data_IF_452579226229
#
_entry.id   IF_452579226229
#
_cell.length_a   1.000
_cell.length_b   1.000
_cell.length_c   1.000
_cell.angle_alpha   90.00
_cell.angle_beta   90.00
_cell.angle_gamma   90.00
#
_symmetry.space_group_name_H-M   'P 1'
#
loop_
_entity.id
_entity.type
_entity.pdbx_description
1 polymer ?
#
# COMPACT_ATOMS: atom_id res chain seq x y z
N UNK A 1 13.08 19.73 15.30
CA UNK A 1 12.39 18.90 14.41
C UNK A 1 11.37 18.20 14.42
N UNK A 2 10.57 17.93 13.82
CA UNK A 2 9.63 17.01 14.32
C UNK A 2 9.96 15.86 13.56
N UNK A 3 9.97 14.54 14.40
CA UNK A 3 9.95 13.44 14.00
C UNK A 3 9.03 12.56 13.77
N UNK A 4 9.45 11.70 12.41
CA UNK A 4 8.92 11.26 11.91
C UNK A 4 9.12 9.68 12.05
N UNK A 5 8.42 8.49 12.38
CA UNK A 5 8.51 7.46 12.45
C UNK A 5 7.75 6.58 10.93
N UNK A 6 8.63 6.14 10.06
CA UNK A 6 8.42 5.30 9.28
C UNK A 6 8.16 3.59 9.68
N UNK A 7 7.78 3.12 9.94
CA UNK A 7 7.45 1.38 10.27
C UNK A 7 7.48 0.72 8.53
N UNK A 8 7.86 -0.70 8.69
CA UNK A 8 8.65 -1.24 7.47
C UNK A 8 9.24 -0.72 6.67
N UNK A 9 10.50 -0.05 7.23
CA UNK A 9 11.45 0.96 6.39
C UNK A 9 12.20 0.18 5.41
N UNK A 10 12.19 -1.47 5.66
CA UNK A 10 12.99 -2.47 4.60
C UNK A 10 11.97 -2.46 3.31
N UNK A 11 10.59 -2.32 3.72
CA UNK A 11 9.24 -2.67 2.28
C UNK A 11 9.50 -1.42 1.35
N UNK A 12 8.74 -1.79 0.07
CA UNK A 12 8.73 -1.17 -0.99
C UNK A 12 8.53 0.60 -0.28
N UNK A 13 7.65 0.57 -0.13
CA UNK A 13 7.21 2.30 0.20
C UNK A 13 7.78 3.13 1.36
N UNK A 14 8.70 2.15 2.27
CA UNK A 14 9.28 2.63 3.41
C UNK A 14 10.90 2.68 2.86
N UNK A 15 11.51 1.86 1.82
CA UNK A 15 12.44 2.23 1.06
C UNK A 15 12.55 3.82 0.06
N UNK A 16 11.72 3.60 -0.33
CA UNK A 16 11.00 5.36 -1.18
C UNK A 16 11.22 6.40 -0.52
N UNK A 17 10.08 6.43 0.79
CA UNK A 17 10.61 7.33 1.55
C UNK A 17 11.84 7.41 2.14
N UNK A 18 12.65 6.35 2.43
CA UNK A 18 14.22 6.65 2.96
C UNK A 18 14.67 7.49 1.85
N UNK A 19 14.81 7.31 0.20
CA UNK A 19 15.39 8.11 -0.99
C UNK A 19 15.03 9.18 -0.87
N UNK A 20 13.27 10.03 -0.54
CA UNK A 20 12.65 11.12 -0.55
C UNK A 20 13.24 11.75 0.49
N UNK A 21 13.66 11.09 1.67
CA UNK A 21 14.01 11.75 2.89
C UNK A 21 14.99 12.83 2.66
N UNK A 22 15.99 12.47 2.68
CA UNK A 22 16.93 13.16 1.96
C UNK A 22 16.84 14.47 1.33
N UNK A 23 15.55 15.25 0.50
CA UNK A 23 15.00 16.14 0.34
C UNK A 23 14.58 16.50 1.48
N UNK A 24 14.18 16.59 2.57
CA UNK A 24 13.26 16.81 3.82
C UNK A 24 14.05 16.61 4.80
N UNK A 25 15.15 17.54 4.96
CA UNK A 25 16.12 17.91 5.66
C UNK A 25 15.12 18.88 7.27
N UNK A 26 14.42 19.76 7.04
CA UNK A 26 13.21 19.61 8.47
C UNK A 26 12.86 18.68 9.04
N UNK A 27 12.94 17.59 8.79
CA UNK A 27 12.35 16.59 10.13
C UNK A 27 13.38 15.57 10.15
N UNK A 28 13.26 14.60 11.30
CA UNK A 28 14.41 13.93 12.07
C UNK A 28 13.63 12.82 11.63
N UNK A 29 14.14 11.57 10.60
CA UNK A 29 13.57 10.71 10.25
C UNK A 29 13.88 9.25 10.89
N UNK A 30 12.95 8.51 11.57
CA UNK A 30 13.10 7.13 11.82
C UNK A 30 12.70 6.43 11.05
N UNK A 31 13.87 5.45 10.62
CA UNK A 31 13.16 4.42 9.06
C UNK A 31 13.29 3.13 10.45
N UNK A 32 12.37 2.65 10.51
CA UNK A 32 12.06 1.37 11.72
C UNK A 32 11.58 -0.01 10.97
N UNK A 33 12.81 -0.97 10.94
CA UNK A 33 13.02 -2.62 10.21
C UNK A 33 11.83 -3.32 11.36
N UNK A 34 11.83 -4.00 11.52
CA UNK A 34 11.15 -5.25 12.39
C UNK A 34 11.78 -5.30 13.72
N UNK A 35 12.95 -5.25 14.36
CA UNK A 35 13.20 -5.18 15.58
C UNK A 35 13.18 -3.79 15.66
N UNK A 36 12.92 -2.31 15.27
CA UNK A 36 12.45 -1.33 16.12
C UNK A 36 11.45 -0.58 15.78
N UNK A 37 10.53 -1.45 15.47
CA UNK A 37 9.01 -1.45 15.38
C UNK A 37 8.36 -2.60 14.89
N UNK A 38 8.58 -3.82 16.24
CA UNK A 38 7.64 -5.28 15.96
C UNK A 38 6.29 -5.19 15.87
N UNK A 39 5.48 -4.99 14.89
CA UNK A 39 4.33 -5.02 14.73
C UNK A 39 3.32 -6.06 15.20
N UNK A 40 4.19 -7.73 15.35
CA UNK A 40 4.23 -9.11 15.67
C UNK A 40 3.94 -8.92 17.20
N UNK A 41 4.30 -8.45 18.18
CA UNK A 41 4.73 -8.16 19.86
C UNK A 41 4.21 -6.18 20.05
N UNK A 42 2.83 -6.64 20.37
CA UNK A 42 2.41 -5.11 20.79
C UNK A 42 3.06 -4.96 22.18
N UNK A 43 3.61 -5.74 22.61
CA UNK A 43 3.94 -4.99 24.27
C UNK A 43 5.19 -4.22 23.89
N UNK A 44 6.15 -4.92 23.45
CA UNK A 44 7.43 -4.37 22.46
C UNK A 44 7.55 -3.25 21.52
N UNK A 45 6.12 -3.22 20.89
CA UNK A 45 5.65 -2.52 19.96
C UNK A 45 5.51 -0.81 20.99
N UNK A 46 4.62 -1.18 21.85
CA UNK A 46 4.27 0.03 22.85
C UNK A 46 5.91 0.73 23.56
N UNK A 47 6.37 -0.04 23.75
CA UNK A 47 7.74 0.39 24.13
C UNK A 47 8.61 0.88 23.76
N UNK A 48 8.79 0.29 22.38
CA UNK A 48 9.21 1.15 21.04
C UNK A 48 8.49 2.09 20.33
N UNK A 49 7.30 2.62 20.88
CA UNK A 49 6.41 3.83 20.29
C UNK A 49 6.83 5.18 21.20
N UNK A 50 7.23 4.37 23.16
CA UNK A 50 7.48 5.40 23.87
C UNK A 50 9.23 6.26 24.12
N UNK A 51 9.86 5.15 23.78
CA UNK A 51 11.45 5.49 23.44
C UNK A 51 11.04 6.25 22.43
N UNK A 52 11.18 6.18 21.51
CA UNK A 52 11.09 6.66 20.07
C UNK A 52 10.40 8.03 19.78
N UNK A 53 9.15 8.23 20.57
CA UNK A 53 8.49 9.59 20.57
C UNK A 53 8.25 10.01 19.53
N UNK A 54 7.62 9.59 18.24
CA UNK A 54 7.63 10.45 16.75
C UNK A 54 6.60 11.26 16.99
N UNK A 55 6.80 12.64 16.43
CA UNK A 55 5.06 13.39 16.46
C UNK A 55 4.87 13.07 14.92
N UNK A 56 5.04 12.48 14.29
CA UNK A 56 4.27 11.66 13.32
C UNK A 56 4.86 10.20 12.88
N UNK A 57 3.81 9.74 12.83
CA UNK A 57 3.64 7.93 12.44
C UNK A 57 3.19 8.08 11.20
N UNK A 58 4.36 6.99 10.01
CA UNK A 58 3.99 6.77 8.83
C UNK A 58 4.18 5.33 8.87
N UNK A 59 2.97 4.94 8.80
CA UNK A 59 2.57 3.01 9.41
C UNK A 59 2.76 2.52 7.74
N UNK A 60 3.41 2.19 7.45
CA UNK A 60 4.26 1.37 6.05
C UNK A 60 4.28 -0.04 6.12
N UNK A 61 4.52 -0.54 7.69
CA UNK A 61 4.70 -1.98 7.33
C UNK A 61 2.93 -2.25 7.71
N UNK A 62 2.97 -4.13 6.96
CA UNK A 62 1.90 -4.85 7.07
C UNK A 62 2.36 -6.14 6.83
N UNK A 63 1.38 -7.40 7.26
CA UNK A 63 1.90 -8.68 6.52
C UNK A 63 1.16 -8.38 5.52
N UNK A 64 1.80 -8.70 4.35
CA UNK A 64 1.53 -8.34 3.16
C UNK A 64 1.54 -9.82 2.12
N UNK A 65 1.87 -10.86 2.90
CA UNK A 65 1.63 -12.22 1.91
C UNK A 65 0.08 -13.20 1.85
N UNK A 66 -0.45 -12.16 1.12
CA UNK A 66 -1.94 -12.91 0.99
C UNK A 66 -2.21 -14.22 0.59
N UNK A 67 -2.17 -14.76 0.17
CA UNK A 67 -1.97 -16.65 0.06
C UNK A 67 -1.98 -16.67 1.24
N UNK A 68 -0.80 -16.87 2.23
CA UNK A 68 -0.19 -17.19 3.42
C UNK A 68 -1.13 -17.18 4.48
N UNK A 69 -1.85 -15.66 4.54
CA UNK A 69 -2.87 -14.68 5.53
C UNK A 69 -4.05 -15.84 5.86
N UNK A 70 -4.16 -16.76 4.71
CA UNK A 70 -5.16 -17.81 4.78
C UNK A 70 -5.15 -18.99 5.74
N UNK A 71 -3.72 -19.30 5.92
CA UNK A 71 -3.56 -20.39 7.46
C UNK A 71 -2.58 -19.94 7.93
N UNK A 72 -1.91 -18.30 8.22
CA UNK A 72 -1.25 -17.83 9.11
C UNK A 72 -2.19 -16.62 9.55
N UNK A 73 -3.77 -16.42 10.26
CA UNK A 73 -4.66 -15.48 10.74
C UNK A 73 -4.36 -15.00 11.33
N UNK A 74 -3.63 -15.60 12.50
CA UNK A 74 -3.54 -14.72 14.05
C UNK A 74 -2.53 -13.77 13.39
N UNK A 75 -1.73 -13.80 12.97
CA UNK A 75 -0.17 -13.15 12.69
C UNK A 75 -0.55 -12.19 11.88
N UNK A 76 -1.40 -12.05 10.51
CA UNK A 76 -2.10 -10.93 9.84
C UNK A 76 -3.11 -10.35 10.72
N UNK A 77 -3.75 -11.04 11.38
CA UNK A 77 -4.64 -9.64 12.30
C UNK A 77 -4.12 -9.35 13.56
N UNK A 78 -2.65 -9.58 14.14
CA UNK A 78 -2.05 -8.92 14.92
C UNK A 78 -1.06 -7.45 13.97
N UNK A 79 -0.56 -8.19 13.24
CA UNK A 79 0.05 -7.33 12.30
C UNK A 79 -0.93 -6.50 11.45
N UNK A 80 -1.98 -6.23 11.01
CA UNK A 80 -2.16 -5.68 10.01
C UNK A 80 -3.79 -4.79 11.15
N UNK A 81 -4.36 -5.15 12.43
CA UNK A 81 -4.93 -4.83 12.63
C UNK A 81 -4.78 -4.53 14.38
N UNK A 82 -4.45 -5.27 15.11
CA UNK A 82 -4.04 -4.79 16.49
C UNK A 82 -2.77 -3.82 17.03
N UNK A 83 -1.74 -4.24 15.84
CA UNK A 83 -0.67 -3.18 16.26
C UNK A 83 -1.54 -1.85 15.56
N UNK A 84 -2.09 -1.44 14.39
CA UNK A 84 -2.63 -0.40 14.03
C UNK A 84 -3.34 0.02 15.14
N UNK A 85 -4.62 -0.39 15.78
CA UNK A 85 -5.03 -0.13 16.38
C UNK A 85 -4.36 0.40 17.65
N UNK A 86 -3.20 -0.53 18.31
CA UNK A 86 -2.30 0.37 19.18
C UNK A 86 -1.45 1.54 18.73
N UNK A 87 -0.78 1.89 17.62
CA UNK A 87 -0.19 2.81 16.94
C UNK A 87 -1.10 4.16 17.15
N UNK A 88 -2.84 3.87 16.47
CA UNK A 88 -4.03 4.82 16.62
C UNK A 88 -3.64 5.47 18.10
N UNK A 89 -3.87 4.51 19.13
CA UNK A 89 -4.28 5.08 20.24
C UNK A 89 -2.82 5.97 21.07
N UNK A 90 -1.70 5.36 21.07
CA UNK A 90 -0.31 6.19 21.48
C UNK A 90 -0.22 7.20 20.92
N UNK A 91 -0.42 7.63 19.52
CA UNK A 91 -0.99 9.02 18.55
C UNK A 91 -1.89 10.21 19.09
N UNK A 92 -3.10 9.20 19.28
CA UNK A 92 -3.55 9.84 19.92
C UNK A 92 -3.65 10.56 21.33
N UNK A 93 -2.79 9.90 22.36
CA UNK A 93 -2.68 10.42 23.50
C UNK A 93 -0.86 11.07 23.80
N UNK A 94 -0.33 11.16 22.63
CA UNK A 94 0.89 11.87 22.56
C UNK A 94 0.61 13.32 21.97
N UNK A 95 -0.89 13.51 21.22
CA UNK A 95 -0.53 14.61 19.75
C UNK A 95 0.25 14.56 18.80
N UNK A 96 0.30 13.03 18.51
CA UNK A 96 1.12 12.75 17.34
C UNK A 96 -0.11 12.37 16.06
N UNK A 97 0.54 13.05 14.74
CA UNK A 97 -0.13 12.52 13.65
C UNK A 97 0.09 10.68 12.69
N UNK A 98 -0.88 10.29 12.17
CA UNK A 98 -0.82 9.47 11.79
C UNK A 98 -1.09 8.73 10.14
N UNK A 99 -0.53 8.51 9.28
CA UNK A 99 -0.96 7.82 8.46
C UNK A 99 -0.82 6.62 8.20
N UNK A 100 -1.77 6.28 7.70
CA UNK A 100 -1.67 4.52 7.65
C UNK A 100 -2.07 3.90 6.41
N UNK A 101 -1.10 3.04 6.03
CA UNK A 101 -1.70 2.86 4.69
C UNK A 101 -2.63 1.10 4.65
N UNK A 102 -3.35 1.36 3.87
CA UNK A 102 -4.34 0.28 3.79
C UNK A 102 -4.71 -0.44 2.39
N UNK A 103 -5.62 -0.95 1.90
CA UNK A 103 -5.62 -1.98 0.59
C UNK A 103 -7.02 -1.97 0.13
N UNK A 104 -6.90 -1.82 -1.44
CA UNK A 104 -8.14 -2.33 -2.25
C UNK A 104 -8.74 -3.44 -1.63
N UNK A 105 -8.33 -4.71 -0.97
CA UNK A 105 -8.74 -5.76 -1.11
C UNK A 105 -9.25 -5.55 0.44
N UNK A 106 -10.28 -4.43 1.08
CA UNK A 106 -11.19 -3.88 1.80
C UNK A 106 -12.57 -4.52 1.20
N UNK A 107 -12.51 -4.52 -0.73
CA UNK A 107 -13.92 -4.64 -1.74
C UNK A 107 -13.87 -6.03 -1.91
N UNK A 108 -14.89 -6.20 -2.29
CA UNK A 108 -15.49 -7.76 -2.52
C UNK A 108 -15.37 -7.95 -4.25
N UNK A 109 -14.79 -6.65 -5.12
CA UNK A 109 -14.65 -6.96 -6.35
C UNK A 109 -15.95 -7.12 -7.44
N UNK A 110 -17.00 -6.71 -6.47
CA UNK A 110 -18.66 -6.98 -7.30
C UNK A 110 -18.89 -5.56 -7.90
N UNK A 111 -17.86 -4.26 -7.91
CA UNK A 111 -18.21 -3.11 -8.43
C UNK A 111 -17.96 -3.03 -10.12
N UNK A 112 -19.05 -2.41 -11.18
CA UNK A 112 -18.21 -2.01 -12.08
C UNK A 112 -17.69 -0.69 -12.56
N UNK A 113 -17.56 0.11 -10.97
CA UNK A 113 -16.99 1.55 -11.42
C UNK A 113 -16.15 1.73 -10.56
N UNK A 114 -15.32 2.78 -10.66
CA UNK A 114 -14.38 2.92 -9.86
C UNK A 114 -14.65 3.23 -7.81
N UNK A 115 -14.22 2.71 -7.49
CA UNK A 115 -14.51 2.83 -5.76
C UNK A 115 -14.35 3.76 -5.19
N UNK A 116 -15.21 4.74 -4.16
CA UNK A 116 -14.40 5.51 -3.59
C UNK A 116 -14.76 5.03 -1.90
N UNK A 117 -14.17 5.77 -1.16
CA UNK A 117 -13.66 6.29 0.47
C UNK A 117 -15.15 5.77 0.71
N UNK A 118 -15.99 5.97 0.43
CA UNK A 118 -17.36 5.83 0.67
C UNK A 118 -18.09 4.41 0.25
N UNK A 119 -17.28 3.69 -0.81
CA UNK A 119 -17.94 2.60 -0.91
C UNK A 119 -18.08 1.29 -0.36
N UNK A 120 -19.04 0.39 -0.53
CA UNK A 120 -19.23 -0.30 0.85
C UNK A 120 -18.59 -1.38 0.84
N UNK A 121 -17.51 -1.84 1.74
CA UNK A 121 -16.49 -2.81 2.44
C UNK A 121 -17.06 -4.21 2.49
N UNK A 122 -16.37 -5.54 1.52
CA UNK A 122 -16.76 -6.37 2.02
C UNK A 122 -15.45 -7.28 1.63
N UNK A 123 -15.11 -7.61 2.14
CA UNK A 123 -13.40 -8.42 2.39
C UNK A 123 -13.68 -9.74 1.48
N UNK A 124 -13.11 -10.14 0.67
CA UNK A 124 -13.12 -11.97 0.61
C UNK A 124 -12.10 -12.57 1.03
N UNK A 125 -11.23 -12.79 1.70
CA UNK A 125 -10.17 -13.23 2.13
C UNK A 125 -9.65 -12.52 3.13
N UNK A 126 -8.68 -13.28 4.20
CA UNK A 126 -8.42 -13.08 5.80
C UNK A 126 -7.27 -11.60 5.42
N UNK A 127 -6.55 -11.63 4.96
CA UNK A 127 -5.24 -10.41 4.29
C UNK A 127 -6.93 -9.15 4.31
N UNK A 128 -7.79 -8.76 3.43
CA UNK A 128 -8.52 -7.98 3.25
C UNK A 128 -9.09 -7.82 4.90
N UNK A 129 -9.72 -9.00 5.10
CA UNK A 129 -10.27 -8.96 7.05
C UNK A 129 -9.56 -8.07 7.94
N UNK A 130 -8.25 -8.69 7.43
CA UNK A 130 -7.34 -8.31 8.65
C UNK A 130 -6.75 -6.59 8.66
N UNK A 131 -6.70 -6.07 7.37
CA UNK A 131 -7.02 -4.74 7.02
C UNK A 131 -7.86 -4.30 6.88
N UNK A 132 -9.03 -4.26 7.13
CA UNK A 132 -9.96 -3.63 7.35
C UNK A 132 -10.61 -3.14 8.85
N UNK A 133 -10.37 -4.53 9.92
CA UNK A 133 -10.45 -4.37 11.01
C UNK A 133 -9.32 -3.47 11.81
N UNK A 134 -8.36 -3.35 10.90
CA UNK A 134 -7.17 -2.31 11.35
C UNK A 134 -7.87 -0.88 11.03
N UNK A 135 -8.71 -0.58 9.62
CA UNK A 135 -9.11 1.11 9.32
C UNK A 135 -9.73 0.76 10.45
N UNK A 136 -10.98 0.21 11.04
CA UNK A 136 -11.89 0.26 11.61
C UNK A 136 -11.22 0.82 13.31
N UNK A 137 -10.38 0.13 13.46
CA UNK A 137 -9.80 0.20 14.91
C UNK A 137 -8.59 1.31 14.84
N UNK A 138 -8.14 1.51 13.83
CA UNK A 138 -7.78 3.09 13.51
C UNK A 138 -8.18 4.42 13.97
N UNK A 139 -9.50 4.27 13.04
CA UNK A 139 -10.22 5.52 13.12
C UNK A 139 -11.62 5.82 14.26
N UNK A 140 -11.42 4.28 15.20
CA UNK A 140 -11.73 4.25 16.34
C UNK A 140 -11.21 4.86 17.55
N UNK A 141 -9.94 4.48 17.54
CA UNK A 141 -8.95 5.06 18.45
C UNK A 141 -8.47 6.16 18.71
N UNK A 142 -8.08 6.77 16.93
CA UNK A 142 -7.58 8.13 16.68
C UNK A 142 -8.60 9.02 15.41
N UNK A 143 -9.36 9.68 15.65
CA UNK A 143 -10.81 10.03 14.15
C UNK A 143 -9.53 11.14 13.46
N UNK A 144 -8.81 11.27 14.16
CA UNK A 144 -7.69 12.38 13.43
C UNK A 144 -6.60 11.56 12.36
N UNK A 145 -6.78 10.44 12.48
CA UNK A 145 -5.84 9.34 11.36
C UNK A 145 -6.07 9.28 10.19
N UNK A 146 -5.09 9.91 9.20
CA UNK A 146 -5.07 9.34 8.04
C UNK A 146 -4.87 8.32 7.42
N UNK A 147 -6.02 7.36 6.72
CA UNK A 147 -5.76 6.27 6.22
C UNK A 147 -5.66 6.17 4.97
N UNK A 148 -4.66 5.59 4.19
CA UNK A 148 -4.60 5.32 2.48
C UNK A 148 -4.97 4.07 1.83
N UNK A 149 -5.85 3.61 1.42
CA UNK A 149 -6.30 2.74 0.88
C UNK A 149 -5.17 2.77 -0.81
N UNK A 150 -4.25 1.64 -0.85
CA UNK A 150 -4.27 1.54 -2.33
C UNK A 150 -3.87 0.14 -2.73
N UNK A 151 -3.26 0.05 -3.94
CA UNK A 151 -3.45 -1.74 -4.72
C UNK A 151 -2.40 -1.28 -5.66
N UNK A 152 -1.97 -2.53 -5.73
CA UNK A 152 -0.77 -3.71 -6.76
C UNK A 152 0.62 -2.92 -6.49
N UNK A 153 1.41 -2.01 -5.63
CA UNK A 153 2.20 -1.76 -5.17
C UNK A 153 3.54 -2.31 -5.92
N UNK A 154 4.33 -1.71 -6.47
CA UNK A 154 5.40 -1.98 -6.84
C UNK A 154 6.59 -0.56 -6.75
N UNK A 155 7.99 -0.98 -6.73
CA UNK A 155 8.91 -0.64 -6.90
C UNK A 155 10.22 -0.90 -6.85
N UNK A 156 11.36 -0.49 -7.24
CA UNK A 156 12.98 -0.48 -7.31
C UNK A 156 13.30 -1.36 -6.54
N UNK A 157 12.22 -1.36 -5.06
CA UNK A 157 12.53 -1.88 -3.75
C UNK A 157 11.62 -3.04 -3.41
N UNK A 158 12.46 -4.30 -2.95
CA UNK A 158 11.74 -5.12 -2.76
C UNK A 158 11.02 -6.17 -3.82
N UNK A 159 10.31 -7.07 -3.92
CA UNK A 159 9.58 -8.14 -4.43
C UNK A 159 8.05 -7.46 -4.93
N UNK A 160 7.66 -7.48 -5.87
CA UNK A 160 6.48 -6.78 -6.81
C UNK A 160 6.46 -7.72 -8.37
N UNK A 161 5.18 -7.50 -8.72
CA UNK A 161 4.65 -7.91 -9.97
C UNK A 161 5.74 -7.44 -10.93
N UNK A 162 6.15 -6.37 -11.01
CA UNK A 162 7.09 -5.92 -12.20
C UNK A 162 8.10 -6.38 -12.23
N UNK A 163 9.13 -6.96 -10.53
CA UNK A 163 10.00 -7.92 -11.09
C UNK A 163 9.80 -9.21 -11.43
N UNK A 164 9.03 -9.70 -10.48
CA UNK A 164 8.46 -11.07 -11.41
C UNK A 164 8.22 -11.14 -12.96
N UNK A 165 7.74 -10.17 -13.36
CA UNK A 165 7.80 -9.96 -14.78
C UNK A 165 8.88 -9.88 -15.75
N UNK A 166 9.61 -8.83 -15.19
CA UNK A 166 10.64 -8.78 -15.93
C UNK A 166 11.54 -10.06 -15.74
N UNK A 167 11.77 -10.80 -14.37
CA UNK A 167 12.48 -11.95 -14.70
C UNK A 167 12.17 -12.96 -15.59
N UNK A 168 10.48 -13.65 -15.35
CA UNK A 168 10.05 -14.35 -16.10
C UNK A 168 10.14 -13.91 -17.40
N UNK A 169 9.79 -12.93 -18.31
CA UNK A 169 10.27 -12.74 -19.16
C UNK A 169 11.70 -12.93 -19.70
N UNK A 170 12.88 -12.57 -19.54
CA UNK A 170 13.81 -13.10 -19.71
C UNK A 170 14.09 -14.35 -19.12
N UNK A 171 13.26 -14.92 -18.50
CA UNK A 171 13.94 -16.80 -18.51
C UNK A 171 13.01 -17.93 -19.62
N UNK A 172 12.21 -17.33 -19.73
CA UNK A 172 10.69 -18.07 -20.71
C UNK A 172 10.55 -17.04 -22.05
N UNK A 173 10.31 -18.34 -22.85
CA UNK A 173 9.43 -17.51 -24.06
C UNK A 173 7.78 -17.25 -24.11
N UNK A 174 7.15 -17.47 -23.03
CA UNK A 174 5.83 -17.55 -23.05
C UNK A 174 5.35 -17.85 -21.49
N UNK A 175 4.85 -16.49 -20.66
CA UNK A 175 3.88 -16.96 -20.13
C UNK A 175 2.40 -16.49 -19.97
N UNK A 176 2.02 -17.31 -18.60
CA UNK A 176 0.60 -16.76 -18.35
C UNK A 176 0.20 -15.49 -17.67
N UNK A 177 -0.89 -14.50 -18.03
CA UNK A 177 -0.93 -13.75 -16.91
C UNK A 177 -2.49 -13.49 -16.81
N UNK A 178 -3.34 -13.45 -15.74
CA UNK A 178 -4.69 -13.10 -15.40
C UNK A 178 -5.14 -11.64 -15.69
N UNK A 179 -5.99 -11.85 -17.30
CA UNK A 179 -6.56 -10.92 -17.31
C UNK A 179 -7.82 -10.37 -16.95
N UNK A 180 -8.92 -10.75 -15.80
CA UNK A 180 -10.03 -10.67 -15.83
C UNK A 180 -10.43 -10.26 -14.35
N UNK A 181 -9.27 -9.36 -13.46
CA UNK A 181 -8.74 -8.76 -12.41
C UNK A 181 -8.46 -7.69 -13.06
N UNK A 182 -9.32 -6.52 -12.73
CA UNK A 182 -8.99 -5.12 -12.91
C UNK A 182 -8.82 -4.28 -11.99
N UNK A 183 -8.05 -2.79 -12.36
CA UNK A 183 -7.47 -2.26 -10.94
C UNK A 183 -6.69 -1.09 -11.71
N UNK A 184 -5.06 -0.87 -10.73
CA UNK A 184 -4.80 0.25 -11.15
C UNK A 184 -3.48 -0.29 -10.36
N UNK A 185 -2.56 -0.09 -10.92
CA UNK A 185 -1.15 -0.24 -10.39
C UNK A 185 -0.20 1.26 -9.49
N UNK A 186 0.46 0.89 -7.96
CA UNK A 186 0.39 2.25 -7.76
C UNK A 186 2.38 2.47 -7.41
N UNK A 187 2.68 2.88 -8.25
CA UNK A 187 4.19 3.25 -7.64
C UNK A 187 4.29 4.00 -6.35
N UNK A 188 5.37 3.06 -5.78
CA UNK A 188 5.77 3.15 -4.43
C UNK A 188 6.33 4.97 -4.05
N UNK A 189 6.96 5.65 -5.13
CA UNK A 189 7.68 6.44 -4.84
C UNK A 189 6.49 7.38 -5.12
N UNK A 190 5.50 7.27 -6.17
CA UNK A 190 4.35 8.23 -6.36
C UNK A 190 3.72 8.66 -4.76
N UNK A 191 3.55 7.47 -4.23
CA UNK A 191 2.44 7.46 -2.93
C UNK A 191 3.59 7.63 -1.99
N UNK A 192 4.76 7.68 -2.01
CA UNK A 192 5.91 8.32 -0.79
C UNK A 192 5.73 9.36 -0.76
N UNK A 193 5.68 10.07 -2.09
CA UNK A 193 5.48 11.38 -2.39
C UNK A 193 3.79 12.45 -1.90
N UNK A 194 3.36 11.63 -2.41
CA UNK A 194 1.88 12.15 -1.65
C UNK A 194 1.97 12.14 -0.50
N UNK A 195 2.29 11.25 0.22
CA UNK A 195 2.92 11.30 1.89
C UNK A 195 2.93 12.20 2.52
N UNK A 196 4.40 12.68 1.68
CA UNK A 196 5.03 13.97 2.00
C UNK A 196 3.75 14.99 1.61
N UNK A 197 3.53 15.23 0.56
CA UNK A 197 2.58 16.48 0.26
C UNK A 197 1.40 16.91 1.51
N UNK A 198 0.67 15.07 1.99
CA UNK A 198 -0.22 15.07 3.12
C UNK A 198 0.69 16.28 4.00
N UNK A 199 1.58 15.45 4.95
CA UNK A 199 2.06 16.21 6.07
C UNK A 199 2.92 17.96 5.74
N UNK A 200 3.15 18.10 4.59
CA UNK A 200 3.40 19.47 4.11
C UNK A 200 2.39 20.26 3.88
N UNK A 201 1.06 19.63 3.85
CA UNK A 201 -0.28 20.28 3.41
C UNK A 201 -0.36 21.47 4.88
N UNK A 202 -0.86 22.72 4.49
CA UNK A 202 -1.08 23.30 5.92
C UNK A 202 -2.26 23.20 6.46
N UNK A 203 -2.79 22.04 6.40
CA UNK A 203 -4.44 21.30 6.28
C UNK A 203 -4.33 20.06 6.71
N UNK A 204 -4.13 19.27 7.94
CA UNK A 204 -4.52 18.33 8.02
C UNK A 204 -6.05 17.90 8.09
N UNK A 205 -6.66 17.01 7.02
CA UNK A 205 -7.93 16.67 7.19
C UNK A 205 -7.65 14.66 7.18
N UNK A 206 -8.44 14.36 8.20
CA UNK A 206 -8.26 12.95 8.97
C UNK A 206 -9.61 12.34 7.99
N UNK A 207 -9.09 10.89 8.00
CA UNK A 207 -10.11 10.15 7.13
C UNK A 207 -9.55 9.54 6.43
N UNK A 208 -10.79 8.67 5.16
CA UNK A 208 -9.89 7.72 4.17
C UNK A 208 -9.91 8.57 3.49
N UNK A 209 -8.72 8.07 2.35
CA UNK A 209 -8.49 8.12 1.37
C UNK A 209 -7.86 6.94 0.70
N UNK A 210 -8.18 6.84 -1.37
CA UNK A 210 -7.72 6.44 -2.05
C UNK A 210 -6.39 6.81 -2.77
N UNK A 211 -5.12 6.15 -2.93
CA UNK A 211 -4.40 6.20 -3.68
C UNK A 211 -4.14 5.15 -4.45
N UNK A 212 -3.41 5.33 -6.04
CA UNK A 212 -3.42 4.53 -7.07
C UNK A 212 -2.86 5.55 -8.04
N UNK A 213 -1.76 5.14 -9.01
CA UNK A 213 -1.74 5.86 -9.98
C UNK A 213 -2.95 5.79 -11.03
N UNK A 214 -2.72 6.39 -11.81
CA UNK A 214 -4.27 6.53 -13.06
C UNK A 214 -3.96 5.66 -13.84
N UNK A 215 -5.24 5.04 -14.42
CA UNK A 215 -4.91 4.03 -15.49
C UNK A 215 -6.74 2.98 -14.94
N UNK A 216 -6.84 2.12 -15.91
CA UNK A 216 -7.69 1.41 -15.18
C UNK A 216 -6.95 0.01 -16.46
N UNK A 217 -6.90 -1.14 -15.96
CA UNK A 217 -5.74 -1.97 -16.61
C UNK A 217 -6.15 -3.51 -15.46
N UNK A 218 -5.61 -4.53 -16.16
CA UNK A 218 -6.03 -5.74 -15.95
C UNK A 218 -4.28 -6.16 -15.64
N UNK A 219 -4.13 -7.16 -15.16
CA UNK A 219 -2.72 -7.49 -14.21
C UNK A 219 -2.18 -8.32 -16.21
N UNK A 220 -2.57 -8.65 -16.87
CA UNK A 220 -2.31 -8.46 -18.07
C UNK A 220 -1.71 -7.26 -18.98
N UNK A 221 -2.69 -6.68 -18.65
CA UNK A 221 -2.14 -5.28 -19.48
C UNK A 221 -0.72 -4.66 -19.22
N UNK A 222 -0.70 -4.94 -17.85
CA UNK A 222 0.39 -4.22 -16.65
C UNK A 222 1.23 -4.72 -17.36
N UNK A 223 1.14 -6.61 -17.34
CA UNK A 223 2.45 -7.26 -17.82
C UNK A 223 3.21 -7.03 -19.69
N UNK A 224 1.97 -6.69 -20.42
CA UNK A 224 2.36 -5.84 -21.52
C UNK A 224 2.74 -4.49 -21.37
N UNK A 225 2.85 -3.64 -20.60
CA UNK A 225 3.47 -2.24 -20.30
C UNK A 225 4.84 -2.52 -20.31
N UNK A 226 4.75 -3.80 -19.22
CA UNK A 226 6.20 -3.87 -18.66
C UNK A 226 7.07 -4.63 -19.38
N UNK A 227 6.59 -5.52 -20.65
CA UNK A 227 7.06 -6.34 -21.61
C UNK A 227 8.13 -4.97 -22.81
N UNK A 228 6.97 -4.55 -23.08
CA UNK A 228 7.16 -2.88 -23.98
C UNK A 228 8.39 -2.47 -23.54
N UNK A 229 8.19 -1.57 -22.33
CA UNK A 229 9.07 -0.77 -21.62
C UNK A 229 10.78 -2.00 -21.47
N UNK A 230 10.26 -2.97 -21.16
CA UNK A 230 11.41 -3.87 -21.15
C UNK A 230 12.46 -4.51 -22.70
N UNK A 231 11.75 -4.16 -23.48
CA UNK A 231 11.73 -4.51 -24.68
C UNK A 231 12.39 -6.29 -24.66
N UNK A 232 11.10 -6.72 -23.70
CA UNK A 232 11.14 -8.38 -23.84
C UNK A 232 10.75 -9.12 -25.28
N UNK A 233 11.51 -10.06 -25.63
CA UNK A 233 10.55 -10.95 -26.69
C UNK A 233 9.57 -11.73 -26.20
N UNK A 234 9.39 -12.04 -24.78
CA UNK A 234 8.47 -13.11 -23.85
C UNK A 234 6.84 -13.36 -25.02
N UNK A 235 6.46 -13.95 -25.18
CA UNK A 235 4.98 -13.71 -24.99
C UNK A 235 4.21 -13.88 -24.07
N UNK A 236 3.33 -12.90 -23.52
CA UNK A 236 2.62 -12.70 -22.65
C UNK A 236 1.07 -13.62 -23.38
N UNK A 237 0.39 -14.20 -22.41
CA UNK A 237 -0.94 -14.78 -22.67
C UNK A 237 -1.72 -14.14 -21.80
N UNK A 238 -3.06 -13.66 -22.07
CA UNK A 238 -4.14 -13.18 -20.73
C UNK A 238 -4.51 -14.89 -20.94
N UNK A 239 -4.84 -14.84 -19.54
CA UNK A 239 -5.75 -16.34 -18.96
C UNK A 239 -6.75 -15.52 -18.36
N UNK A 240 -8.25 -16.12 -17.76
CA UNK A 240 -9.20 -15.98 -16.91
C UNK A 240 -8.57 -16.42 -15.26
N UNK A 241 -8.85 -15.70 -14.94
CA UNK A 241 -8.26 -16.27 -12.74
C UNK A 241 -8.94 -17.56 -12.38
N UNK A 242 -9.96 -18.19 -13.27
CA UNK A 242 -10.53 -19.79 -12.90
C UNK A 242 -9.40 -20.60 -13.11
N UNK A 243 -8.81 -20.18 -14.33
CA UNK A 243 -7.20 -21.04 -14.96
C UNK A 243 -5.90 -20.67 -13.93
N UNK A 244 -5.99 -19.90 -12.84
CA UNK A 244 -4.89 -19.83 -11.81
C UNK A 244 -5.67 -19.85 -10.54
N UNK A 245 -5.79 -21.32 -10.12
CA UNK A 245 -6.16 -21.13 -8.60
C UNK A 245 -5.07 -20.47 -7.39
N UNK A 246 -5.99 -19.78 -6.46
CA UNK A 246 -4.75 -19.45 -5.46
C UNK A 246 -5.59 -19.74 -4.16
N UNK A 247 -4.48 -19.95 -3.18
CA UNK A 247 -5.54 -20.12 -1.79
C UNK A 247 -6.32 -18.99 -1.41
N UNK A 248 -5.93 -17.70 -1.36
CA UNK A 248 -6.97 -16.42 -1.46
C UNK A 248 -7.61 -16.10 -2.38
N UNK A 249 -8.91 -15.69 -2.27
CA UNK A 249 -9.53 -15.35 -3.26
C UNK A 249 -9.26 -13.71 -3.42
N UNK A 250 -9.11 -13.53 -5.18
CA UNK A 250 -9.01 -12.06 -4.99
C UNK A 250 -10.30 -11.31 -5.69
N UNK A 251 -10.34 -9.51 -5.86
CA UNK A 251 -11.24 -9.15 -6.01
C UNK A 251 -11.61 -8.95 -7.82
N UNK A 252 -12.23 -9.14 -8.53
CA UNK A 252 -12.06 -9.18 -9.97
C UNK A 252 -12.13 -7.41 -9.86
N UNK A 253 -12.79 -6.74 -9.65
CA UNK A 253 -12.32 -5.32 -9.90
C UNK A 253 -12.42 -4.84 -8.10
N UNK A 254 -10.88 -3.94 -8.83
CA UNK A 254 -10.87 -2.99 -7.26
C UNK A 254 -10.01 -1.66 -7.51
N UNK A 255 -10.75 -1.24 -8.81
CA UNK A 255 -10.30 0.45 -9.22
C UNK A 255 -10.54 1.17 -8.11
N UNK A 256 -9.84 2.00 -7.67
CA UNK A 256 -10.23 3.05 -6.45
C UNK A 256 -10.19 4.48 -7.39
N UNK A 257 -11.14 5.02 -7.18
CA UNK A 257 -11.75 6.27 -7.36
C UNK A 257 -10.12 7.52 -6.18
N UNK A 258 -10.05 8.51 -6.80
CA UNK A 258 -9.00 9.34 -6.35
C UNK A 258 -9.07 10.45 -6.06
N UNK A 259 -10.41 10.82 -6.72
CA UNK A 259 -10.74 12.17 -6.95
C UNK A 259 -10.37 12.65 -5.13
N UNK A 260 -10.78 12.46 -4.36
CA UNK A 260 -11.18 12.81 -2.92
C UNK A 260 -9.24 13.30 -2.30
N UNK A 261 -8.66 12.33 -2.89
CA UNK A 261 -7.07 13.01 -2.36
C UNK A 261 -6.80 14.16 -3.25
N UNK A 262 -6.60 14.56 -4.12
CA UNK A 262 -6.30 14.99 -5.10
C UNK A 262 -7.27 16.20 -4.68
N UNK A 263 -8.43 16.36 -4.94
CA UNK A 263 -9.23 17.89 -3.99
C UNK A 263 -9.09 18.09 -3.03
N UNK A 264 -8.76 17.35 -2.04
CA UNK A 264 -8.24 17.70 -1.03
C UNK A 264 -7.17 18.27 -0.09
N UNK A 265 -6.42 17.59 -1.28
CA UNK A 265 -4.66 17.64 -0.77
C UNK A 265 -3.62 18.55 -2.12
N UNK A 266 -4.58 19.06 -3.14
CA UNK A 266 -4.41 19.27 -4.54
C UNK A 266 -3.46 18.71 -5.14
N UNK A 267 -3.18 17.43 -5.45
CA UNK A 267 -2.42 16.39 -5.40
C UNK A 267 -2.28 16.16 -7.20
N UNK A 268 -1.17 15.95 -7.74
CA UNK A 268 -1.55 15.19 -8.79
C UNK A 268 -1.26 14.22 -9.45
N UNK A 269 -2.13 12.79 -9.28
CA UNK A 269 -2.05 11.58 -9.50
C UNK A 269 -1.62 11.47 -10.80
N UNK A 270 -0.38 10.25 -11.31
CA UNK A 270 0.55 10.56 -12.32
C UNK A 270 -0.72 9.16 -13.16
N UNK A 271 -0.02 9.46 -14.37
CA UNK A 271 -0.63 7.49 -15.24
C UNK A 271 0.28 6.36 -14.81
N UNK A 272 -0.07 5.25 -14.56
CA UNK A 272 0.51 4.30 -14.43
C UNK A 272 2.25 4.18 -15.32
N UNK A 273 1.90 4.10 -16.65
CA UNK A 273 2.85 4.27 -17.71
C UNK A 273 3.88 5.42 -17.38
N UNK A 274 3.63 5.93 -16.92
CA UNK A 274 4.30 7.43 -16.36
C UNK A 274 5.36 6.72 -15.40
N UNK A 275 4.52 6.42 -14.30
CA UNK A 275 5.41 5.67 -13.08
C UNK A 275 6.06 5.02 -13.42
N UNK A 276 5.83 3.81 -14.41
CA UNK A 276 6.54 2.95 -14.88
C UNK A 276 7.85 3.14 -15.53
N UNK A 277 7.55 3.92 -16.20
CA UNK A 277 8.75 4.69 -16.99
C UNK A 277 10.06 5.49 -16.18
N UNK A 278 9.46 5.79 -15.18
CA UNK A 278 10.66 6.27 -14.13
C UNK A 278 11.05 5.18 -13.44
N UNK A 279 10.35 4.06 -13.07
CA UNK A 279 11.08 3.06 -12.19
C UNK A 279 12.03 2.18 -13.35
N UNK A 280 12.00 2.59 -14.92
CA UNK A 280 12.91 1.60 -15.66
C UNK A 280 13.78 2.62 -15.98
N UNK A 281 14.00 3.79 -15.50
CA UNK A 281 15.29 4.83 -15.50
C UNK A 281 15.46 4.78 -14.28
#
# INVERSE_FOLDING_TARGET
MKKILVTGATGQLGSELSVLSSSYNQYEWIFADRTQATLDDLELLESQLKEINPNIVFNCGAYTAVDKAESEKYLAFTVNHLAVGLIAKYVRENNAKLIHISTDYVFDGSSSVALDEEAKTNPINVYGESKLAGEIDCLKENSESIIIRTSWVYSKFGNNFVKTMQRLMQERDEINVVNDQIGSPTYAADLAQAMINIIESPEWISGIYNYSNEGEISWYEFAESIKELGGYNCKVRGIPSSSYPTPAKRPSYSLLNKEKIKTVYNLEVPNYKESLRKMFA
#
